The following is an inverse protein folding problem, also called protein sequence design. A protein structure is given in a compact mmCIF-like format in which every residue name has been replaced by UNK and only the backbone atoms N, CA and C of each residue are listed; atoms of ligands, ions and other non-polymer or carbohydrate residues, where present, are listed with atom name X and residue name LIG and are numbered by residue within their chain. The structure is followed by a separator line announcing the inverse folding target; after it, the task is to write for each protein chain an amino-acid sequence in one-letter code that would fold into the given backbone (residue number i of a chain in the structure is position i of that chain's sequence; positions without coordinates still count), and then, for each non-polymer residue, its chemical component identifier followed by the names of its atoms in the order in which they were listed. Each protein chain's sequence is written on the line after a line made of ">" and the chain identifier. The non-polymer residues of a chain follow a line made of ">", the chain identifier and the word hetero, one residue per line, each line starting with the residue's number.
data_IF_752234492309
#
_entry.id   IF_752234492309
#
_cell.length_a   1.000
_cell.length_b   1.000
_cell.length_c   1.000
_cell.angle_alpha   90.00
_cell.angle_beta   90.00
_cell.angle_gamma   90.00
#
_symmetry.space_group_name_H-M   'P 1'
#
loop_
_entity.id
_entity.type
_entity.pdbx_description
1 polymer ?
#
# COMPACT_ATOMS: atom_id res chain seq x y z
N UNK A 1 0.87 5.06 -7.85
CA UNK A 1 0.15 3.98 -7.37
C UNK A 1 -1.42 3.42 -7.59
N UNK A 2 -2.04 4.89 -7.77
CA UNK A 2 -2.94 4.42 -7.85
C UNK A 2 -3.40 3.72 -9.28
N UNK A 3 -2.44 4.55 -10.51
CA UNK A 3 -2.27 4.35 -11.75
C UNK A 3 -1.23 3.31 -12.03
N UNK A 4 -0.71 2.51 -10.97
CA UNK A 4 -0.05 1.61 -11.23
C UNK A 4 -1.03 0.30 -10.46
N UNK A 5 -2.04 0.57 -9.77
CA UNK A 5 -2.24 -0.89 -9.83
C UNK A 5 -2.41 -1.34 -8.58
N UNK A 6 -1.59 -0.49 -7.29
CA UNK A 6 -1.54 -0.40 -5.78
C UNK A 6 -2.39 0.02 -4.80
N UNK A 7 -3.25 1.25 -5.04
CA UNK A 7 -4.01 1.13 -4.59
C UNK A 7 -5.45 1.51 -5.35
N UNK A 8 -6.47 0.87 -4.71
CA UNK A 8 -8.17 1.44 -4.66
C UNK A 8 -8.05 2.68 -3.95
N UNK A 9 -8.78 3.69 -5.22
CA UNK A 9 -9.15 5.04 -4.88
C UNK A 9 -10.49 4.87 -4.59
N UNK A 10 -11.30 5.82 -3.79
CA UNK A 10 -12.64 5.31 -3.27
C UNK A 10 -13.44 6.97 -2.61
N UNK A 11 -14.34 7.17 -2.26
CA UNK A 11 -14.79 8.12 -1.68
C UNK A 11 -15.11 8.02 -0.01
N UNK A 12 -15.27 8.40 0.61
CA UNK A 12 -15.56 8.35 2.19
C UNK A 12 -17.02 8.92 2.60
N UNK A 13 -17.38 8.15 3.70
CA UNK A 13 -18.46 8.95 4.45
C UNK A 13 -18.97 10.50 4.34
N UNK A 14 -17.59 11.22 4.24
CA UNK A 14 -17.55 12.53 4.18
C UNK A 14 -17.15 13.17 3.02
N UNK A 15 -17.44 11.82 1.96
CA UNK A 15 -16.85 12.44 0.46
C UNK A 15 -15.58 13.22 -0.07
N UNK A 16 -14.30 12.59 0.85
CA UNK A 16 -13.16 12.80 0.94
C UNK A 16 -12.49 12.39 0.04
N UNK A 17 -11.76 12.02 -0.41
CA UNK A 17 -10.30 10.79 -1.25
C UNK A 17 -10.19 10.18 -0.15
N UNK A 18 -10.25 8.99 -0.33
CA UNK A 18 -9.75 7.92 0.74
C UNK A 18 -9.24 6.70 -0.41
N UNK A 19 -8.47 6.14 0.61
CA UNK A 19 -7.24 5.18 -0.28
C UNK A 19 -7.14 3.71 0.05
N UNK A 20 -7.40 2.46 -0.48
CA UNK A 20 -6.81 1.56 0.35
C UNK A 20 -6.01 0.46 -0.70
N UNK A 21 -5.00 -0.15 -0.26
CA UNK A 21 -4.26 -1.15 -0.53
C UNK A 21 -4.84 -2.23 -1.31
N UNK A 22 -4.67 -2.47 -2.75
CA UNK A 22 -5.25 -3.34 -3.52
C UNK A 22 -4.17 -4.56 -2.64
N UNK A 23 -4.69 -6.13 -3.12
CA UNK A 23 -3.60 -7.15 -2.93
C UNK A 23 -2.19 -7.44 -3.35
N UNK A 24 -1.80 -6.41 -4.75
CA UNK A 24 -0.63 -6.22 -4.94
C UNK A 24 -0.05 -5.32 -4.03
N UNK A 25 -0.72 -4.20 -4.14
CA UNK A 25 -0.42 -3.47 -2.90
C UNK A 25 0.03 -3.75 -1.74
N UNK A 26 -0.73 -4.78 -1.23
CA UNK A 26 0.11 -5.36 -0.05
C UNK A 26 1.00 -6.28 0.08
N UNK A 27 1.26 -7.03 -0.67
CA UNK A 27 1.95 -7.93 -0.99
C UNK A 27 3.49 -7.21 -1.51
N UNK A 28 3.45 -6.39 -2.00
CA UNK A 28 4.17 -4.85 -2.13
C UNK A 28 4.92 -4.01 -1.14
N UNK A 29 3.61 -3.99 -0.07
CA UNK A 29 4.28 -3.23 1.33
C UNK A 29 4.73 -4.45 2.55
N UNK A 30 4.52 -5.72 1.99
CA UNK A 30 4.93 -6.91 2.72
C UNK A 30 6.34 -6.75 2.26
N UNK A 31 6.76 -6.98 0.99
CA UNK A 31 8.32 -7.32 0.88
C UNK A 31 9.01 -5.83 1.19
N UNK A 32 8.65 -4.98 1.05
CA UNK A 32 9.53 -3.50 1.48
C UNK A 32 9.66 -2.93 3.42
N UNK A 33 8.50 -3.59 3.66
CA UNK A 33 8.27 -3.88 5.32
C UNK A 33 9.64 -4.67 5.73
N UNK A 34 9.64 -6.49 4.97
CA UNK A 34 10.64 -7.31 5.31
C UNK A 34 11.98 -7.16 5.02
N UNK A 35 12.31 -6.32 3.45
CA UNK A 35 13.65 -5.80 3.43
C UNK A 35 14.06 -5.20 4.34
N UNK A 36 13.40 -4.10 4.84
CA UNK A 36 13.96 -3.37 5.63
C UNK A 36 14.50 -4.05 7.34
N UNK A 37 13.13 -4.68 7.76
CA UNK A 37 13.45 -5.36 8.58
C UNK A 37 14.98 -6.45 8.64
N UNK A 38 15.06 -6.85 7.40
CA UNK A 38 16.41 -7.58 7.22
C UNK A 38 17.84 -6.67 7.14
N UNK A 39 17.77 -5.18 6.72
CA UNK A 39 18.57 -4.54 6.54
C UNK A 39 18.70 -4.00 7.88
N UNK A 40 17.84 -3.87 9.01
CA UNK A 40 18.12 -3.73 10.49
C UNK A 40 18.98 -4.42 11.17
N UNK A 41 18.88 -5.77 10.71
CA UNK A 41 19.42 -6.75 11.57
C UNK A 41 20.77 -6.98 11.31
N UNK A 42 21.24 -6.62 10.24
CA UNK A 42 23.10 -6.32 9.47
C UNK A 42 23.55 -5.50 10.13
#
# INVERSE_FOLDING_TARGET
>A
MVENGLLNKYRNASLKPAFTLTEDGKERAGEIYHKRLDDERE
#
